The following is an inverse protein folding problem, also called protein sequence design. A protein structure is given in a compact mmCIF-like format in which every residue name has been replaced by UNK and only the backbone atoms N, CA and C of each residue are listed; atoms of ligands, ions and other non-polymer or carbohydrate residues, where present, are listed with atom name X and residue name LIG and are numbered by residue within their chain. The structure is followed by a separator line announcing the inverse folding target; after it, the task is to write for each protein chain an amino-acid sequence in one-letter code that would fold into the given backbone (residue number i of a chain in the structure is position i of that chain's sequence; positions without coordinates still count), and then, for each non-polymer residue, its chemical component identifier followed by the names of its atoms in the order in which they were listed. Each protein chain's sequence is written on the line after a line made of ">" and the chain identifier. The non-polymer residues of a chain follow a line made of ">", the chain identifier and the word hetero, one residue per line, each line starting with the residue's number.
data_IF_351167150030
#
_entry.id   IF_351167150030
#
_cell.length_a   1.000
_cell.length_b   1.000
_cell.length_c   1.000
_cell.angle_alpha   90.00
_cell.angle_beta   90.00
_cell.angle_gamma   90.00
#
_symmetry.space_group_name_H-M   'P 1'
#
loop_
_entity.id
_entity.type
_entity.pdbx_description
1 polymer ?
#
# COMPACT_ATOMS: atom_id res chain seq x y z
N UNK A 1 -76.24 -60.28 -8.36
CA UNK A 1 -76.52 -59.72 -7.94
C UNK A 1 -75.58 -59.19 -7.32
N UNK A 2 -74.42 -58.53 -7.83
CA UNK A 2 -73.19 -58.30 -7.11
C UNK A 2 -72.88 -57.02 -7.12
N UNK A 3 -72.55 -56.24 -5.89
CA UNK A 3 -72.21 -55.26 -5.19
C UNK A 3 -70.61 -54.50 -5.58
N UNK A 4 -70.57 -54.13 -6.54
CA UNK A 4 -69.31 -53.48 -6.98
C UNK A 4 -68.66 -52.26 -5.66
N UNK A 5 -67.72 -52.72 -4.49
CA UNK A 5 -66.63 -51.62 -4.02
C UNK A 5 -65.84 -51.31 -4.48
N UNK A 6 -65.74 -49.76 -4.63
CA UNK A 6 -64.83 -49.23 -5.22
C UNK A 6 -63.98 -48.26 -3.80
N UNK A 7 -62.80 -48.68 -4.06
CA UNK A 7 -61.65 -48.21 -3.36
C UNK A 7 -60.86 -46.72 -3.88
N UNK A 8 -61.08 -45.56 -2.95
CA UNK A 8 -60.60 -44.66 -3.52
C UNK A 8 -58.77 -44.72 -2.91
N UNK A 9 -58.49 -45.45 -3.23
CA UNK A 9 -56.43 -44.83 -2.69
C UNK A 9 -56.07 -43.87 -2.90
N UNK A 10 -56.09 -42.75 -1.63
CA UNK A 10 -55.25 -41.52 -1.34
C UNK A 10 -53.74 -41.63 -1.82
N UNK A 11 -53.27 -41.41 -3.11
CA UNK A 11 -51.85 -41.06 -2.57
C UNK A 11 -51.28 -40.20 -1.96
N UNK A 12 -50.69 -39.74 -0.67
CA UNK A 12 -50.40 -38.04 -0.32
C UNK A 12 -49.04 -38.47 -0.51
N UNK A 13 -48.34 -37.32 -1.83
CA UNK A 13 -47.23 -37.19 -2.37
C UNK A 13 -46.71 -36.65 -0.83
N UNK A 14 -45.75 -36.57 -0.83
CA UNK A 14 -45.03 -35.89 0.39
C UNK A 14 -43.44 -35.18 -0.24
N UNK A 15 -44.02 -34.01 -0.73
CA UNK A 15 -43.17 -33.04 -1.30
C UNK A 15 -41.48 -32.73 -0.22
N UNK A 16 -41.04 -33.22 0.01
CA UNK A 16 -39.97 -33.46 0.64
C UNK A 16 -38.90 -32.15 -0.25
N UNK A 17 -38.95 -30.78 0.16
CA UNK A 17 -38.30 -29.72 -0.03
C UNK A 17 -36.89 -29.99 0.19
N UNK A 18 -35.96 -30.47 -0.49
CA UNK A 18 -34.84 -30.04 -0.35
C UNK A 18 -34.49 -29.00 -0.50
N UNK A 19 -34.01 -27.91 0.85
CA UNK A 19 -33.33 -27.25 1.12
C UNK A 19 -32.10 -27.34 0.94
N UNK A 20 -31.22 -27.11 -0.49
CA UNK A 20 -29.61 -27.61 -0.34
C UNK A 20 -29.22 -25.84 0.41
N UNK A 21 -28.08 -26.40 0.94
CA UNK A 21 -27.14 -25.15 1.77
C UNK A 21 -27.01 -24.22 0.60
N UNK A 22 -27.45 -23.23 0.39
CA UNK A 22 -26.80 -21.99 -0.59
C UNK A 22 -25.35 -21.78 0.27
N UNK A 23 -24.54 -22.28 -0.55
CA UNK A 23 -23.13 -21.75 -0.41
C UNK A 23 -23.04 -20.63 -0.62
N UNK A 24 -22.69 -20.04 0.50
CA UNK A 24 -22.64 -18.21 0.57
C UNK A 24 -21.45 -18.14 -0.44
N UNK A 25 -21.57 -17.56 -1.27
CA UNK A 25 -20.31 -17.42 -2.40
C UNK A 25 -19.62 -16.09 -1.38
N UNK A 26 -18.13 -17.07 -1.46
CA UNK A 26 -16.87 -16.27 -0.80
C UNK A 26 -16.79 -14.77 -1.13
N UNK A 27 -17.22 -13.67 -0.60
CA UNK A 27 -16.73 -12.49 -1.03
C UNK A 27 -15.65 -12.10 -0.53
N UNK A 28 -14.91 -11.63 -1.76
CA UNK A 28 -13.54 -11.18 -2.19
C UNK A 28 -13.65 -9.53 -3.04
N UNK A 29 -12.70 -9.29 -2.48
CA UNK A 29 -12.05 -8.14 -3.46
C UNK A 29 -10.51 -7.71 -3.99
N UNK A 30 -10.37 -7.44 -5.24
CA UNK A 30 -8.84 -6.55 -5.00
C UNK A 30 -8.94 -5.79 -5.11
N UNK A 31 -7.66 -5.65 -3.76
CA UNK A 31 -7.05 -4.53 -3.32
C UNK A 31 -5.56 -3.93 -4.56
N UNK A 32 -5.27 -3.12 -5.48
CA UNK A 32 -3.90 -2.98 -5.65
C UNK A 32 -2.96 -2.05 -5.04
N UNK A 33 -2.02 -2.18 -4.55
CA UNK A 33 -0.84 -1.62 -3.31
C UNK A 33 0.37 -1.70 -3.86
N UNK A 34 0.91 -1.17 -3.09
CA UNK A 34 2.37 -0.87 -3.23
C UNK A 34 3.33 -2.17 -2.56
N UNK A 35 4.52 -2.57 -3.30
CA UNK A 35 5.23 -3.48 -2.71
C UNK A 35 6.14 -2.94 -1.07
N UNK A 36 6.38 -1.75 -0.90
CA UNK A 36 6.35 -1.28 -0.11
C UNK A 36 5.43 -1.44 1.25
N UNK A 37 4.38 -1.01 1.30
CA UNK A 37 3.22 -1.51 1.88
C UNK A 37 3.11 -3.06 2.18
N UNK A 38 3.05 -4.03 1.41
CA UNK A 38 3.47 -5.74 1.62
C UNK A 38 4.36 -5.58 2.26
N UNK A 39 5.45 -5.16 1.82
CA UNK A 39 6.99 -5.68 3.09
C UNK A 39 6.90 -4.92 4.20
N UNK A 40 6.24 -3.85 4.60
CA UNK A 40 5.99 -3.14 6.25
C UNK A 40 5.33 -4.68 6.41
N UNK A 41 4.92 -5.16 6.07
CA UNK A 41 3.55 -6.30 7.16
C UNK A 41 2.53 -6.08 7.76
N UNK A 42 2.28 -4.96 7.06
CA UNK A 42 0.73 -4.12 7.79
C UNK A 42 -0.62 -5.29 7.06
N UNK A 43 -0.35 -5.75 6.15
CA UNK A 43 -1.43 -6.52 5.39
C UNK A 43 -1.55 -7.67 6.28
N UNK A 44 -0.78 -8.04 6.48
CA UNK A 44 -0.96 -10.09 7.32
C UNK A 44 -1.35 -9.69 8.56
N UNK A 45 -1.43 -8.43 8.98
CA UNK A 45 -2.02 -7.93 10.43
C UNK A 45 -3.56 -7.34 10.34
N UNK A 46 -3.73 -6.43 9.71
CA UNK A 46 -4.84 -6.04 9.26
C UNK A 46 -5.86 -6.63 8.38
N UNK A 47 -5.84 -7.46 7.53
CA UNK A 47 -6.65 -8.16 6.41
C UNK A 47 -7.37 -9.23 7.00
N UNK A 48 -6.87 -10.14 8.31
CA UNK A 48 -7.91 -11.28 9.24
C UNK A 48 -8.46 -10.68 10.18
N UNK A 49 -8.14 -9.20 10.08
CA UNK A 49 -9.18 -8.63 11.28
C UNK A 49 -10.59 -8.82 10.18
N UNK A 50 -10.34 -7.71 9.50
CA UNK A 50 -11.42 -6.91 8.41
C UNK A 50 -12.09 -8.81 8.02
N UNK A 51 -11.34 -9.45 7.54
CA UNK A 51 -11.96 -11.10 7.08
C UNK A 51 -13.18 -11.51 8.21
N UNK A 52 -12.72 -11.67 9.34
CA UNK A 52 -13.32 -11.79 10.23
C UNK A 52 -14.51 -11.51 10.54
N UNK A 53 -14.41 -10.12 10.73
CA UNK A 53 -15.61 -9.12 11.06
C UNK A 53 -17.08 -8.88 9.99
N UNK A 54 -15.90 -9.21 8.61
CA UNK A 54 -17.05 -8.56 7.79
C UNK A 54 -17.17 -10.54 6.75
N UNK A 55 -16.52 -11.19 6.59
CA UNK A 55 -16.34 -12.50 5.81
C UNK A 55 -15.94 -11.81 4.14
N UNK A 56 -15.52 -10.83 4.32
CA UNK A 56 -15.09 -10.13 2.64
C UNK A 56 -13.19 -10.92 2.50
N UNK A 57 -12.77 -11.68 1.85
CA UNK A 57 -11.31 -11.65 1.31
C UNK A 57 -10.65 -10.62 0.92
N UNK A 58 -9.70 -10.60 1.09
CA UNK A 58 -8.90 -9.14 0.18
C UNK A 58 -7.65 -9.96 -0.68
N UNK A 59 -7.42 -9.60 -1.73
CA UNK A 59 -6.43 -10.20 -2.23
C UNK A 59 -5.52 -8.79 -2.79
N UNK A 60 -4.65 -8.83 -2.60
CA UNK A 60 -3.60 -7.46 -3.15
C UNK A 60 -2.84 -7.99 -4.12
N UNK A 61 -2.48 -7.02 -4.92
CA UNK A 61 -1.47 -6.89 -5.92
C UNK A 61 -0.96 -6.01 -5.49
N UNK A 62 0.22 -6.11 -5.19
CA UNK A 62 1.70 -5.62 -4.98
C UNK A 62 2.32 -5.04 -6.14
N UNK A 63 2.16 -3.88 -6.21
CA UNK A 63 3.13 -2.87 -7.57
C UNK A 63 3.88 -1.91 -7.00
N UNK A 64 4.64 -1.14 -7.58
CA UNK A 64 4.91 0.30 -7.99
C UNK A 64 3.77 0.94 -7.83
N UNK A 65 3.69 2.00 -7.51
CA UNK A 65 2.78 3.09 -6.80
C UNK A 65 1.95 3.31 -8.31
N UNK A 66 2.76 3.87 -9.38
CA UNK A 66 2.06 4.13 -10.49
C UNK A 66 1.90 3.09 -11.49
N UNK A 67 2.03 2.16 -11.14
CA UNK A 67 1.53 0.42 -11.69
C UNK A 67 0.06 0.36 -10.96
N UNK A 68 -0.12 0.63 -9.59
CA UNK A 68 -0.93 -0.06 -8.99
C UNK A 68 -2.12 0.98 -9.34
N UNK A 69 -2.13 2.78 -9.56
CA UNK A 69 -3.12 3.24 -10.15
C UNK A 69 -3.40 2.90 -11.55
N UNK A 70 -2.73 2.57 -12.23
CA UNK A 70 -3.08 2.11 -13.62
C UNK A 70 -4.02 0.92 -13.71
N UNK A 71 -3.57 -0.17 -12.99
CA UNK A 71 -4.20 -1.40 -12.46
C UNK A 71 -6.06 -0.90 -12.29
N UNK A 72 -6.10 0.14 -11.17
CA UNK A 72 -7.17 0.51 -11.08
C UNK A 72 -7.85 1.33 -12.36
N UNK A 73 -6.77 2.25 -13.04
CA UNK A 73 -7.51 2.71 -14.17
C UNK A 73 -8.37 1.64 -15.15
N UNK A 74 -7.67 0.57 -15.09
CA UNK A 74 -8.49 -0.30 -16.24
C UNK A 74 -9.79 -1.29 -15.50
N UNK A 75 -9.63 -1.10 -14.11
CA UNK A 75 -10.84 -2.14 -13.61
C UNK A 75 -10.07 -3.16 -12.97
N UNK A 76 -9.00 -3.58 -13.21
CA UNK A 76 -8.28 -4.70 -12.57
C UNK A 76 -8.32 -4.72 -11.01
N UNK A 77 -8.55 -3.87 -10.41
CA UNK A 77 -8.98 -3.67 -8.92
C UNK A 77 -10.07 -3.10 -8.53
N UNK A 78 -10.77 -3.14 -7.19
CA UNK A 78 -11.50 -2.48 -6.83
C UNK A 78 -11.30 -1.42 -6.08
N UNK A 79 -10.54 -1.15 -5.24
CA UNK A 79 -9.76 -0.50 -4.34
C UNK A 79 -7.92 -0.41 -4.96
N UNK A 80 -8.16 0.84 -4.01
CA UNK A 80 -6.53 1.05 -4.68
C UNK A 80 -5.96 1.81 -3.14
N UNK A 81 -4.87 1.22 -2.49
CA UNK A 81 -4.49 1.69 -1.54
C UNK A 81 -3.01 2.07 -1.99
N UNK A 82 -2.38 2.79 -1.41
CA UNK A 82 -1.19 3.68 -2.35
C UNK A 82 -0.51 4.90 -0.91
N UNK A 83 0.28 5.39 -1.15
CA UNK A 83 1.19 6.63 -0.75
C UNK A 83 1.69 7.83 -1.62
N UNK A 84 1.30 7.88 -2.54
CA UNK A 84 1.60 9.31 -3.34
C UNK A 84 0.45 10.35 -3.58
N UNK A 85 0.06 11.24 -2.46
CA UNK A 85 -1.55 11.80 -2.85
C UNK A 85 -1.14 12.73 -3.76
N UNK A 86 -0.10 13.48 -4.41
CA UNK A 86 -0.56 14.19 -5.71
C UNK A 86 -0.90 13.26 -6.81
N UNK A 87 -0.30 11.83 -7.31
CA UNK A 87 -0.83 10.93 -7.95
C UNK A 87 -2.24 10.64 -7.95
N UNK A 88 -2.34 10.09 -5.97
CA UNK A 88 -3.69 9.48 -5.96
C UNK A 88 -5.02 10.91 -6.11
N UNK A 89 -4.66 11.86 -6.12
CA UNK A 89 -5.68 13.21 -6.37
C UNK A 89 -5.88 13.33 -7.93
N UNK A 90 -4.86 13.00 -8.65
CA UNK A 90 -4.86 12.88 -10.32
C UNK A 90 -6.01 11.53 -10.56
N UNK A 91 -6.13 10.77 -9.77
CA UNK A 91 -6.72 9.57 -10.22
C UNK A 91 -7.94 9.47 -10.04
N UNK A 92 -8.25 10.30 -9.10
CA UNK A 92 -9.74 11.08 -8.67
C UNK A 92 -9.72 12.14 -9.80
N UNK A 93 -9.51 12.92 -10.02
CA UNK A 93 -9.71 13.97 -10.46
C UNK A 93 -10.24 13.90 -12.36
N UNK A 94 -9.41 12.46 -12.67
CA UNK A 94 -10.05 11.94 -13.86
C UNK A 94 -10.81 10.86 -13.87
N UNK A 95 -11.69 10.89 -12.89
CA UNK A 95 -12.97 10.19 -12.63
C UNK A 95 -12.54 8.70 -12.27
N UNK A 96 -11.06 8.08 -12.83
CA UNK A 96 -11.15 6.84 -12.12
C UNK A 96 -11.22 6.76 -10.70
N UNK A 97 -11.20 7.17 -9.60
CA UNK A 97 -11.46 6.98 -8.66
C UNK A 97 -12.96 7.54 -8.16
N UNK A 98 -13.52 7.31 -7.01
CA UNK A 98 -14.72 8.16 -6.72
C UNK A 98 -14.43 9.46 -5.18
N UNK A 99 -13.36 8.95 -4.48
CA UNK A 99 -13.07 9.72 -3.47
C UNK A 99 -11.98 9.58 -2.52
N UNK A 100 -11.26 10.04 -2.47
CA UNK A 100 -9.44 9.67 -1.80
C UNK A 100 -9.89 9.98 -0.14
N UNK A 101 -9.58 8.61 0.55
CA UNK A 101 -9.69 9.13 2.11
C UNK A 101 -8.23 9.21 2.78
N UNK A 102 -7.74 9.58 3.73
CA UNK A 102 -6.63 9.51 4.25
C UNK A 102 -6.45 8.21 5.16
N UNK A 103 -5.74 7.45 5.26
CA UNK A 103 -6.20 6.72 6.13
C UNK A 103 -5.19 6.33 7.56
N UNK A 104 -3.61 6.69 7.30
CA UNK A 104 -2.54 6.61 8.03
C UNK A 104 -1.29 7.07 7.43
N UNK A 105 -0.40 7.39 8.64
CA UNK A 105 0.85 7.88 7.60
C UNK A 105 2.05 7.14 8.18
N UNK A 106 3.17 7.21 7.72
CA UNK A 106 4.45 7.03 8.57
C UNK A 106 5.83 7.84 7.78
N UNK A 107 6.87 7.75 7.87
CA UNK A 107 7.80 8.56 7.74
C UNK A 107 8.52 7.66 6.54
N UNK A 108 9.01 8.61 5.90
CA UNK A 108 10.43 8.22 4.75
C UNK A 108 11.93 8.24 5.93
N UNK A 109 13.13 7.48 5.56
CA UNK A 109 14.04 7.30 6.43
C UNK A 109 15.24 7.64 5.76
N UNK A 110 16.14 8.40 5.34
CA UNK A 110 17.34 8.07 4.84
C UNK A 110 18.51 6.71 5.46
N UNK A 111 18.72 6.03 4.55
CA UNK A 111 19.99 4.89 5.04
C UNK A 111 21.23 5.24 4.32
N UNK A 112 21.90 4.51 5.16
CA UNK A 112 23.21 4.66 4.53
C UNK A 112 24.05 4.16 5.54
N UNK A 113 25.72 4.22 5.21
CA UNK A 113 26.51 3.26 6.04
C UNK A 113 26.91 3.77 7.50
N UNK A 114 27.08 3.14 8.30
CA UNK A 114 26.87 3.93 9.55
C UNK A 114 27.86 4.85 9.75
N UNK A 115 29.06 4.40 9.06
CA UNK A 115 30.25 5.38 9.05
C UNK A 115 29.80 6.97 8.36
N UNK A 116 29.06 6.95 7.98
CA UNK A 116 28.62 8.45 7.16
C UNK A 116 29.46 8.38 6.61
N UNK A 117 30.17 8.65 5.66
CA UNK A 117 31.59 8.77 4.79
C UNK A 117 31.02 10.30 4.34
N UNK A 118 29.80 10.37 3.76
CA UNK A 118 29.43 11.73 3.60
C UNK A 118 28.92 12.77 4.46
N UNK A 119 28.48 12.00 5.89
CA UNK A 119 28.63 13.61 6.49
C UNK A 119 27.42 13.87 6.74
N UNK A 120 26.22 12.92 6.27
CA UNK A 120 24.89 13.43 6.59
C UNK A 120 24.23 13.15 7.66
N UNK A 121 24.36 12.16 8.48
CA UNK A 121 23.06 12.30 9.87
C UNK A 121 23.06 13.18 10.88
N UNK A 122 21.41 13.48 10.61
CA UNK A 122 20.51 14.54 11.01
C UNK A 122 19.36 14.63 10.67
N UNK A 123 18.50 15.71 11.10
CA UNK A 123 17.20 16.15 10.55
C UNK A 123 17.23 16.98 9.64
N UNK A 124 17.81 17.42 8.95
CA UNK A 124 17.82 17.87 7.06
C UNK A 124 18.15 17.41 5.98
N UNK A 125 16.80 16.56 5.58
CA UNK A 125 16.89 15.71 4.12
C UNK A 125 17.57 16.47 3.31
N UNK A 126 17.25 17.28 3.14
CA UNK A 126 17.00 18.49 1.67
C UNK A 126 18.97 18.74 1.78
N UNK A 127 19.55 19.17 3.00
CA UNK A 127 20.85 19.29 3.18
C UNK A 127 21.72 18.19 3.21
N UNK A 128 21.07 17.11 3.64
CA UNK A 128 21.72 16.06 3.20
C UNK A 128 21.79 15.04 1.79
N UNK A 129 20.94 15.59 1.17
CA UNK A 129 20.71 15.72 -0.47
C UNK A 129 21.93 16.01 -1.10
N UNK A 130 22.08 17.31 -0.80
CA UNK A 130 23.39 17.89 -1.22
C UNK A 130 24.44 17.90 -1.23
N UNK A 131 25.00 16.85 0.34
CA UNK A 131 26.07 16.60 0.29
C UNK A 131 26.52 15.17 -0.24
N UNK A 132 25.30 14.29 -0.50
CA UNK A 132 25.27 13.19 -0.93
C UNK A 132 26.19 13.42 -2.45
N UNK A 133 25.09 14.32 -3.32
CA UNK A 133 25.36 14.84 -4.66
C UNK A 133 26.77 15.11 -4.88
N UNK A 134 26.87 16.54 -3.79
CA UNK A 134 28.54 17.28 -3.84
C UNK A 134 29.58 16.09 -3.69
N UNK A 135 29.60 15.27 -2.69
CA UNK A 135 30.49 14.19 -2.34
C UNK A 135 30.65 13.03 -3.36
N UNK A 136 29.72 13.40 -4.30
CA UNK A 136 29.46 11.58 -4.84
C UNK A 136 29.17 10.52 -4.62
N UNK A 137 28.81 10.54 -3.53
CA UNK A 137 28.13 9.50 -2.54
C UNK A 137 27.59 8.54 -2.61
N UNK A 138 27.41 7.19 -2.95
CA UNK A 138 26.72 6.26 -3.85
C UNK A 138 25.51 6.29 -3.18
N UNK A 139 24.42 6.33 -3.81
CA UNK A 139 22.89 6.63 -3.85
C UNK A 139 21.80 5.67 -4.27
N UNK A 140 21.56 4.71 -4.07
CA UNK A 140 20.79 3.74 -4.71
C UNK A 140 19.00 4.70 -4.77
N UNK A 141 18.35 4.48 -5.70
CA UNK A 141 16.82 4.97 -6.52
C UNK A 141 16.62 3.64 -6.60
N UNK A 142 15.30 3.26 -5.97
CA UNK A 142 14.51 2.33 -7.06
C UNK A 142 14.04 2.89 -8.34
N UNK A 143 13.85 3.74 -8.76
CA UNK A 143 13.61 3.81 -10.57
C UNK A 143 12.70 3.18 -11.08
N UNK A 144 11.57 3.07 -10.16
CA UNK A 144 10.09 2.15 -10.50
C UNK A 144 8.54 2.89 -10.59
N UNK A 145 9.49 4.11 -10.48
CA UNK A 145 7.85 5.48 -10.37
C UNK A 145 7.46 4.81 -9.39
N UNK A 146 7.66 4.29 -8.13
CA UNK A 146 6.58 4.13 -6.59
C UNK A 146 6.21 5.16 -5.86
N UNK A 147 5.92 5.43 -4.90
CA UNK A 147 5.57 6.54 -4.29
C UNK A 147 6.70 6.74 -3.51
N UNK A 148 7.57 6.27 -3.13
CA UNK A 148 9.40 5.86 -2.71
C UNK A 148 9.98 7.16 -3.41
N UNK A 149 10.09 6.25 -4.92
CA UNK A 149 10.63 7.38 -6.14
C UNK A 149 10.15 8.45 -6.13
N UNK A 150 9.14 8.80 -6.34
CA UNK A 150 8.43 10.45 -6.53
C UNK A 150 8.78 10.83 -5.20
N UNK A 151 8.79 10.37 -4.05
CA UNK A 151 9.08 10.52 -2.83
C UNK A 151 10.69 11.80 -2.91
N UNK A 152 11.74 10.64 -3.34
CA UNK A 152 12.80 10.95 -3.36
C UNK A 152 12.98 12.20 -4.62
N UNK A 153 12.38 12.32 -5.73
CA UNK A 153 12.90 13.01 -6.75
C UNK A 153 12.15 14.29 -6.17
N UNK A 154 11.28 14.66 -5.46
CA UNK A 154 10.72 15.40 -4.96
C UNK A 154 11.87 16.31 -3.82
N UNK A 155 12.55 15.14 -3.20
CA UNK A 155 13.34 15.57 -2.05
C UNK A 155 14.70 16.11 -3.34
N UNK A 156 14.91 15.55 -4.27
CA UNK A 156 16.34 16.24 -5.20
C UNK A 156 15.94 17.44 -5.74
N UNK A 157 14.54 17.75 -5.91
CA UNK A 157 14.23 19.08 -6.67
C UNK A 157 14.15 19.82 -5.76
N UNK A 158 13.81 19.76 -4.66
CA UNK A 158 14.00 20.72 -3.22
C UNK A 158 15.23 20.89 -3.08
N UNK A 159 16.51 19.75 -3.23
CA UNK A 159 17.75 20.32 -3.36
C UNK A 159 18.30 21.33 -4.49
N UNK A 160 17.71 21.03 -5.36
CA UNK A 160 18.07 21.88 -6.47
C UNK A 160 18.71 20.95 -7.55
N UNK A 161 18.40 19.32 -7.46
CA UNK A 161 19.67 18.40 -8.20
C UNK A 161 18.40 18.00 -9.00
N UNK A 162 19.21 17.65 -10.51
CA UNK A 162 18.34 17.51 -11.54
C UNK A 162 19.13 16.12 -11.84
N UNK A 163 18.51 15.02 -11.15
CA UNK A 163 18.76 13.59 -11.38
C UNK A 163 18.53 12.83 -12.69
N UNK A 164 17.36 13.48 -13.03
CA UNK A 164 16.98 13.01 -14.66
C UNK A 164 18.10 13.49 -15.58
N UNK A 165 18.67 14.44 -15.03
CA UNK A 165 19.18 15.60 -16.22
C UNK A 165 20.53 16.15 -15.92
N UNK A 166 20.82 17.13 -15.77
CA UNK A 166 22.47 17.59 -15.79
C UNK A 166 23.21 17.09 -14.42
N UNK A 167 22.50 16.58 -13.74
CA UNK A 167 22.98 16.28 -12.49
C UNK A 167 22.91 15.05 -11.95
N UNK A 168 22.46 14.34 -13.32
CA UNK A 168 22.92 12.55 -13.00
C UNK A 168 24.27 11.96 -13.19
N UNK A 169 24.74 11.42 -12.29
CA UNK A 169 26.37 10.82 -12.46
C UNK A 169 26.50 9.04 -11.64
N UNK A 170 27.54 8.61 -12.05
CA UNK A 170 27.65 7.19 -11.85
C UNK A 170 26.98 7.14 -10.44
N UNK A 171 26.93 8.49 -9.44
CA UNK A 171 26.83 8.47 -8.37
C UNK A 171 25.69 7.73 -7.63
N UNK A 172 24.64 8.40 -8.61
CA UNK A 172 23.08 7.99 -8.55
C UNK A 172 22.62 6.40 -9.90
N UNK A 173 22.15 5.48 -8.85
CA UNK A 173 22.29 4.58 -9.87
C UNK A 173 20.57 4.01 -8.98
N UNK A 174 20.03 4.11 -10.32
CA UNK A 174 18.09 3.59 -10.80
C UNK A 174 18.54 2.24 -11.11
N UNK A 175 17.57 1.08 -10.13
CA UNK A 175 17.86 -0.24 -9.90
C UNK A 175 16.33 -0.78 -10.88
N UNK A 176 15.10 -0.21 -10.88
CA UNK A 176 13.98 -0.19 -11.82
C UNK A 176 13.06 -0.99 -11.28
N UNK A 177 13.38 -1.42 -9.57
CA UNK A 177 13.32 -2.55 -8.65
C UNK A 177 12.17 -2.23 -7.26
N UNK A 178 11.61 -3.22 -6.24
CA UNK A 178 11.09 -2.59 -5.73
C UNK A 178 11.61 -2.75 -4.35
N UNK A 179 11.19 -1.82 -3.06
CA UNK A 179 11.90 -1.30 -2.22
C UNK A 179 13.22 -2.28 -1.64
N UNK A 180 12.64 -3.45 -1.20
CA UNK A 180 13.90 -4.67 -0.97
C UNK A 180 14.67 -4.78 -1.78
N UNK A 181 14.75 -4.98 -2.64
CA UNK A 181 15.69 -4.79 -3.99
C UNK A 181 16.88 -3.86 -4.02
N UNK A 182 16.28 -2.49 -3.24
CA UNK A 182 17.13 -1.38 -3.48
C UNK A 182 17.72 -1.01 -1.97
N UNK A 183 16.95 -2.01 -0.76
CA UNK A 183 17.59 -2.21 -0.11
C UNK A 183 19.00 -2.96 0.07
N UNK A 184 18.74 -4.33 -0.78
CA UNK A 184 19.70 -4.90 -0.91
C UNK A 184 20.68 -4.59 -1.44
N UNK A 185 20.22 -4.05 -2.07
CA UNK A 185 21.61 -3.46 -3.18
C UNK A 185 22.45 -2.67 -2.53
N UNK A 186 21.77 -1.57 -1.33
CA UNK A 186 22.20 -0.46 -1.20
C UNK A 186 23.04 -1.12 -0.37
N UNK A 187 22.77 -2.07 0.51
CA UNK A 187 23.27 -2.75 1.64
C UNK A 187 24.84 -3.89 0.89
N UNK A 188 24.91 -4.08 0.07
CA UNK A 188 25.80 -4.61 -1.03
C UNK A 188 26.96 -3.50 -1.09
N UNK A 189 26.93 -2.57 -1.54
CA UNK A 189 27.66 -1.26 -1.87
C UNK A 189 28.01 -0.37 -1.25
N UNK A 190 27.55 -0.59 0.14
CA UNK A 190 27.09 0.36 1.11
C UNK A 190 27.05 2.07 0.21
N UNK A 191 26.18 2.18 -0.05
CA UNK A 191 25.05 2.91 -0.92
C UNK A 191 24.00 3.65 0.20
N UNK A 192 23.65 4.99 -0.04
CA UNK A 192 22.38 5.54 0.87
C UNK A 192 21.40 5.28 -0.10
N UNK A 193 20.47 5.08 0.48
CA UNK A 193 19.09 5.02 -0.18
C UNK A 193 17.79 5.67 0.82
N UNK A 194 16.70 6.39 -0.08
CA UNK A 194 15.69 6.56 0.76
C UNK A 194 14.97 5.56 0.72
N UNK A 195 13.74 5.34 1.72
CA UNK A 195 12.72 4.31 2.18
C UNK A 195 11.78 4.33 3.28
N UNK A 196 11.13 3.68 3.11
CA UNK A 196 9.60 3.85 4.67
C UNK A 196 10.55 2.81 5.32
N UNK A 197 9.81 3.88 7.09
CA UNK A 197 10.68 3.35 8.13
C UNK A 197 9.63 1.49 8.44
N UNK A 198 8.80 1.80 7.50
CA UNK A 198 8.33 0.16 8.02
C UNK A 198 8.53 -0.92 7.00
N UNK A 199 9.37 -0.81 6.00
CA UNK A 199 10.27 -1.34 5.55
C UNK A 199 11.63 -1.82 5.35
N UNK A 200 12.37 -0.77 6.04
CA UNK A 200 13.16 -0.79 6.61
C UNK A 200 13.47 -1.86 8.24
N UNK A 201 12.38 -1.08 9.24
CA UNK A 201 12.18 -1.93 9.96
C UNK A 201 12.01 -3.57 9.90
N UNK A 202 11.39 -4.11 9.20
CA UNK A 202 11.16 -5.56 8.58
C UNK A 202 12.34 -5.80 7.71
N UNK A 203 13.00 -4.99 7.22
CA UNK A 203 14.77 -5.37 6.31
C UNK A 203 15.31 -6.15 7.42
N UNK A 204 15.78 -7.18 6.93
CA UNK A 204 16.84 -8.42 7.68
C UNK A 204 18.30 -8.02 7.23
N UNK A 205 18.56 -7.81 5.82
CA UNK A 205 19.56 -7.77 5.29
C UNK A 205 20.58 -6.74 5.45
N UNK A 206 20.83 -5.79 6.61
CA UNK A 206 21.12 -5.08 6.42
C UNK A 206 22.70 -4.22 6.36
N UNK A 207 23.74 -5.52 6.28
CA UNK A 207 25.16 -5.48 6.57
C UNK A 207 25.33 -3.92 7.86
N UNK A 208 26.38 -3.15 7.28
CA UNK A 208 26.99 -1.94 7.72
C UNK A 208 25.63 -0.81 7.45
N UNK A 209 24.47 -0.56 6.99
CA UNK A 209 23.17 0.21 7.05
C UNK A 209 22.87 0.46 8.16
N UNK A 210 22.31 1.93 8.37
CA UNK A 210 21.37 2.51 9.55
C UNK A 210 20.78 3.31 8.82
N UNK A 211 19.99 4.21 9.83
CA UNK A 211 19.06 5.31 9.75
C UNK A 211 20.73 6.76 9.82
N UNK A 212 20.34 7.51 8.48
CA UNK A 212 20.88 8.29 9.14
C UNK A 212 20.21 9.60 8.93
N UNK A 213 19.26 9.86 8.33
CA UNK A 213 18.49 11.29 8.64
C UNK A 213 17.15 10.60 8.93
N UNK A 214 16.54 11.02 9.77
CA UNK A 214 15.28 10.63 10.31
C UNK A 214 14.28 12.22 10.67
N UNK A 215 13.21 12.43 10.92
CA UNK A 215 12.69 13.55 11.76
C UNK A 215 12.34 14.25 11.16
N UNK A 216 12.34 14.86 9.84
CA UNK A 216 12.45 16.18 8.72
C UNK A 216 10.61 15.94 8.41
N UNK A 217 10.32 17.08 8.53
CA UNK A 217 8.44 17.04 8.29
C UNK A 217 8.29 16.72 6.40
N UNK A 218 9.81 17.09 5.94
CA UNK A 218 9.31 16.55 4.40
C UNK A 218 9.76 15.00 4.33
N UNK A 219 9.78 14.47 5.32
CA UNK A 219 9.83 12.67 5.00
C UNK A 219 8.29 11.95 5.35
N UNK A 220 7.70 13.02 5.38
CA UNK A 220 6.06 12.58 5.64
C UNK A 220 5.47 11.38 4.37
N UNK A 221 5.31 10.57 4.95
CA UNK A 221 4.52 9.19 4.28
C UNK A 221 2.89 9.10 4.19
N UNK A 222 2.11 10.02 3.33
CA UNK A 222 0.44 9.99 3.80
C UNK A 222 0.04 8.86 3.06
N UNK A 223 -0.83 7.88 3.46
CA UNK A 223 -1.45 6.55 2.63
C UNK A 223 -2.86 7.12 2.59
N UNK A 224 -3.10 6.88 1.11
CA UNK A 224 -4.59 6.69 0.62
C UNK A 224 -5.64 5.64 0.66
N UNK A 225 -6.65 5.64 0.75
CA UNK A 225 -7.59 4.43 -0.04
C UNK A 225 -8.95 5.40 -0.86
N UNK A 226 -8.70 4.73 -2.30
CA UNK A 226 -9.89 5.24 -3.44
C UNK A 226 -10.47 3.62 -3.62
N UNK A 227 -11.91 4.38 -3.80
CA UNK A 227 -12.92 2.82 -4.34
C UNK A 227 -12.59 3.43 -5.90
N UNK A 228 -11.89 2.12 -7.08
CA UNK A 228 -12.04 2.46 -8.02
C UNK A 228 -14.01 2.93 -8.88
N UNK A 229 -13.83 3.31 -9.74
CA UNK A 229 -15.10 3.91 -9.87
C UNK A 229 -16.43 2.92 -10.75
N UNK A 230 -16.59 2.81 -10.56
CA UNK A 230 -17.89 1.55 -10.91
C UNK A 230 -18.88 2.11 -11.74
N UNK A 231 -18.53 3.09 -11.80
CA UNK A 231 -19.54 3.52 -12.94
C UNK A 231 -18.88 4.09 -14.56
N UNK A 232 -17.49 3.62 -14.53
CA UNK A 232 -16.41 3.18 -14.98
C UNK A 232 -16.12 1.58 -15.50
N UNK A 233 -16.81 1.40 -14.49
CA UNK A 233 -15.84 -0.15 -14.39
C UNK A 233 -17.17 -1.08 -13.81
N UNK A 234 -17.87 -1.74 -14.85
CA UNK A 234 -19.75 -1.72 -13.43
C UNK A 234 -19.16 -3.04 -12.79
N UNK A 235 -18.01 -3.76 -13.16
CA UNK A 235 -17.76 -5.15 -12.33
C UNK A 235 -17.14 -4.91 -11.52
N UNK A 236 -16.71 -3.64 -10.77
CA UNK A 236 -15.87 -3.03 -9.68
C UNK A 236 -17.25 -3.30 -8.47
N UNK A 237 -16.25 -4.40 -7.55
CA UNK A 237 -17.64 -4.77 -6.62
C UNK A 237 -17.20 -3.62 -5.31
N UNK A 238 -18.60 -2.33 -5.85
CA UNK A 238 -18.61 -1.27 -4.95
C UNK A 238 -19.00 -1.29 -3.50
N UNK A 239 -19.70 -2.56 -3.23
CA UNK A 239 -20.12 -2.63 -1.32
C UNK A 239 -19.18 -3.31 -1.02
N UNK A 240 -18.51 -4.15 -1.51
CA UNK A 240 -17.81 -5.03 -0.63
C UNK A 240 -16.09 -4.22 -0.45
N UNK A 241 -15.64 -2.88 -1.69
CA UNK A 241 -14.62 -2.32 -1.86
C UNK A 241 -15.22 -1.10 -0.54
N UNK A 242 -16.32 -0.63 -0.66
CA UNK A 242 -16.65 0.84 0.03
C UNK A 242 -16.48 0.12 1.40
N UNK A 243 -17.09 -1.34 1.78
CA UNK A 243 -17.19 -1.95 3.12
C UNK A 243 -15.13 -2.01 3.90
N UNK A 244 -14.41 -2.14 2.84
CA UNK A 244 -12.77 -2.54 3.70
C UNK A 244 -12.39 -0.51 3.98
N UNK A 245 -12.77 0.46 2.76
CA UNK A 245 -12.58 1.67 3.02
C UNK A 245 -13.39 2.35 4.82
N UNK A 246 -14.78 1.84 4.62
CA UNK A 246 -15.31 2.11 5.98
C UNK A 246 -14.53 1.69 6.99
N UNK A 247 -14.17 0.30 7.05
CA UNK A 247 -13.43 -0.64 7.86
C UNK A 247 -12.32 0.45 8.33
N UNK A 248 -11.63 0.29 7.08
CA UNK A 248 -10.28 0.88 7.47
C UNK A 248 -10.31 2.47 7.70
N UNK A 249 -10.87 3.37 8.03
CA UNK A 249 -11.39 4.95 9.00
C UNK A 249 -12.05 4.32 9.77
N UNK A 250 -12.57 3.62 10.34
CA UNK A 250 -13.28 3.72 11.02
C UNK A 250 -12.78 3.61 12.79
N UNK A 251 -13.04 3.59 13.76
CA UNK A 251 -12.31 3.39 14.98
C UNK A 251 -11.58 1.96 15.20
N UNK A 252 -12.11 0.85 14.59
CA UNK A 252 -11.65 -0.47 14.87
C UNK A 252 -10.72 -0.36 13.84
N UNK A 253 -10.78 0.05 12.51
CA UNK A 253 -9.77 -0.52 11.74
C UNK A 253 -8.36 0.90 12.12
N UNK A 254 -8.80 1.68 12.25
CA UNK A 254 -7.49 2.47 12.73
C UNK A 254 -7.03 2.10 14.31
N UNK A 255 -7.59 1.57 15.20
CA UNK A 255 -7.14 0.93 16.17
C UNK A 255 -6.49 -0.11 15.70
N UNK A 256 -6.64 -1.09 14.69
CA UNK A 256 -6.02 -2.08 14.38
C UNK A 256 -4.76 -1.93 13.55
N UNK A 257 -4.42 -0.52 12.86
CA UNK A 257 -3.38 -0.37 11.98
C UNK A 257 -2.30 0.69 13.40
N UNK A 258 -3.07 1.07 14.28
CA UNK A 258 -2.18 1.42 15.56
C UNK A 258 -1.60 0.63 16.45
N UNK A 259 -2.05 -0.62 16.82
CA UNK A 259 -1.70 -1.84 17.19
C UNK A 259 -0.63 -2.55 16.51
N UNK A 260 -0.38 -2.53 15.30
CA UNK A 260 0.46 -2.93 14.50
C UNK A 260 1.66 -2.38 14.99
N UNK A 261 2.75 -3.12 15.43
CA UNK A 261 4.04 -3.27 15.72
C UNK A 261 5.26 -3.62 14.97
N UNK A 262 6.51 -3.34 14.88
CA UNK A 262 7.77 -4.36 14.65
C UNK A 262 8.61 -4.22 16.00
N UNK A 263 8.72 -4.77 16.64
CA UNK A 263 10.03 -5.20 17.62
C UNK A 263 9.73 -3.73 18.86
N UNK A 264 8.18 -3.87 18.94
CA UNK A 264 7.44 -2.77 20.06
C UNK A 264 7.44 -1.88 19.61
N UNK A 265 7.62 -0.89 18.46
CA UNK A 265 7.76 0.00 17.87
C UNK A 265 6.34 0.27 16.81
N UNK A 266 5.96 1.02 17.09
CA UNK A 266 4.15 1.72 15.96
C UNK A 266 4.91 2.42 14.60
N UNK A 267 4.62 1.84 13.72
CA UNK A 267 4.79 2.10 12.47
C UNK A 267 4.19 3.00 11.62
N UNK A 268 2.47 2.97 11.87
CA UNK A 268 1.98 3.73 11.36
C UNK A 268 0.70 4.41 12.19
N UNK A 269 0.78 5.60 12.10
CA UNK A 269 0.16 6.39 12.85
C UNK A 269 -1.31 6.83 12.50
N UNK A 270 -2.41 6.66 12.40
CA UNK A 270 -3.87 5.99 12.34
C UNK A 270 -4.21 8.43 12.29
N UNK A 271 -4.57 8.62 10.82
CA UNK A 271 -5.38 9.60 11.08
C UNK A 271 -6.52 9.77 9.88
N UNK A 272 -7.38 8.99 10.12
CA UNK A 272 -8.49 9.05 8.75
C UNK A 272 -9.17 10.08 9.60
N UNK A 273 -9.81 10.76 8.61
CA UNK A 273 -10.90 11.68 8.84
C UNK A 273 -11.92 11.22 8.03
N UNK A 274 -13.69 10.86 8.80
CA UNK A 274 -14.50 10.90 7.94
C UNK A 274 -15.54 11.13 6.93
N UNK A 275 -14.43 12.43 6.86
CA UNK A 275 -15.22 12.95 5.39
C UNK A 275 -14.54 13.09 4.04
N UNK A 276 -13.02 12.35 4.00
CA UNK A 276 -12.22 12.30 3.19
C UNK A 276 -11.86 13.46 2.48
N UNK A 277 -10.71 13.52 1.81
CA UNK A 277 -10.39 14.58 1.54
C UNK A 277 -10.44 14.57 0.03
#
# INVERSE_FOLDING_TARGET
>A
MIHRRQIVALSAAALIAFTAPVLAQEKSIVVSSTTSTTDSGLFNHILPLFKNKTGIDVKVVSQGTGQALDTGRRGDADVVFVHAKGQEEKFVSEGAGVKRFPVMYNDFVLVGPKSDPAGVKGKDIVAAMKTIKDKSAPFISRGDRSGTHVAELNLWKQAGIDVAGADKGSWYKEIGQGMGAALNTASASNAYVLTDRGTWLNFKNRGDLDIVVEGDNKLFNQYGVILVNPEKHPHVKKAEGQAFIDWLVSPEGQKAIADYKINGQQLFFPNATAQGV
#
